data_IF_692856864029
#
_entry.id   IF_692856864029
#
_cell.length_a   1.000
_cell.length_b   1.000
_cell.length_c   1.000
_cell.angle_alpha   90.00
_cell.angle_beta   90.00
_cell.angle_gamma   90.00
#
_symmetry.space_group_name_H-M   'P 1'
#
loop_
_entity.id
_entity.type
_entity.pdbx_description
1 polymer ?
#
# COMPACT_ATOMS: atom_id res chain seq x y z
N UNK A 1 -2.92 -0.02 2.73
CA UNK A 1 -3.73 1.14 1.39
C UNK A 1 -1.98 1.23 1.08
N UNK A 2 -2.36 1.48 -0.24
CA UNK A 2 -0.90 2.02 -0.77
C UNK A 2 -1.28 3.39 -2.09
N UNK A 3 -0.82 4.01 -1.77
CA UNK A 3 -1.27 5.48 -2.69
C UNK A 3 -0.01 6.42 -2.62
N UNK A 4 -0.21 7.63 -4.18
CA UNK A 4 0.34 8.25 -4.57
C UNK A 4 0.40 9.64 -4.08
N UNK A 5 0.99 10.92 -3.81
CA UNK A 5 0.70 12.00 -3.38
C UNK A 5 0.45 12.58 -4.20
N UNK A 6 1.03 12.85 -5.35
CA UNK A 6 0.51 12.83 -7.17
C UNK A 6 -0.80 12.32 -7.74
N UNK A 7 -1.35 11.70 -7.02
CA UNK A 7 -2.41 10.62 -7.59
C UNK A 7 -3.34 11.93 -7.39
N UNK A 8 -3.97 12.59 -8.54
CA UNK A 8 -5.20 13.69 -8.81
C UNK A 8 -6.26 13.20 -8.95
N UNK A 9 -6.32 11.79 -9.65
CA UNK A 9 -7.69 11.19 -9.93
C UNK A 9 -8.35 10.29 -8.95
N UNK A 10 -7.72 10.24 -7.99
CA UNK A 10 -7.86 9.34 -6.83
C UNK A 10 -6.98 10.46 -5.47
N UNK A 11 -7.71 11.50 -5.02
CA UNK A 11 -6.71 12.45 -4.14
C UNK A 11 -6.34 11.69 -2.98
N UNK A 12 -5.05 11.85 -2.28
CA UNK A 12 -4.75 11.04 -1.46
C UNK A 12 -5.17 11.20 0.04
N UNK A 13 -6.56 11.94 -0.10
CA UNK A 13 -7.22 12.16 1.22
C UNK A 13 -8.24 11.08 1.21
N UNK A 14 -7.97 10.14 0.65
CA UNK A 14 -8.84 9.08 -0.03
C UNK A 14 -8.63 7.79 1.16
N UNK A 15 -7.47 7.49 0.86
CA UNK A 15 -6.37 7.05 1.37
C UNK A 15 -6.55 7.22 2.83
N UNK A 16 -6.01 8.40 3.43
CA UNK A 16 -5.87 8.57 4.55
C UNK A 16 -7.57 8.29 5.21
N UNK A 17 -8.67 8.62 4.85
CA UNK A 17 -9.81 9.02 5.14
C UNK A 17 -9.89 7.22 5.62
N UNK A 18 -9.95 6.22 4.57
CA UNK A 18 -9.89 4.71 5.10
C UNK A 18 -8.79 4.34 6.03
N UNK A 19 -8.04 4.61 6.13
CA UNK A 19 -6.74 4.52 7.08
C UNK A 19 -7.06 4.41 8.15
N UNK A 20 -7.35 6.03 8.46
CA UNK A 20 -7.87 7.03 9.55
C UNK A 20 -8.94 5.82 10.72
N UNK A 21 -10.42 5.82 9.94
CA UNK A 21 -11.05 4.62 9.83
C UNK A 21 -10.73 3.80 10.28
N UNK A 22 -10.05 2.57 10.14
CA UNK A 22 -9.33 1.13 10.71
C UNK A 22 -8.46 1.78 11.98
N UNK A 23 -7.69 2.82 11.73
CA UNK A 23 -6.88 2.92 12.80
C UNK A 23 -8.11 3.35 14.29
N UNK A 24 -9.03 3.96 14.08
CA UNK A 24 -9.77 3.95 14.86
C UNK A 24 -10.55 2.74 15.49
N UNK A 25 -10.70 2.42 14.83
CA UNK A 25 -11.41 0.90 14.99
C UNK A 25 -10.89 -0.24 15.53
N UNK A 26 -9.01 -0.12 15.97
CA UNK A 26 -7.92 -0.74 16.32
C UNK A 26 -7.58 -2.08 15.62
N UNK A 27 -7.99 -1.61 14.40
CA UNK A 27 -7.63 -2.86 12.93
C UNK A 27 -6.05 -2.57 12.61
N UNK A 28 -5.66 -3.81 12.72
CA UNK A 28 -3.99 -3.77 12.10
C UNK A 28 -4.18 -3.18 10.47
N UNK A 29 -3.51 -2.22 10.22
CA UNK A 29 -3.52 -1.59 9.19
C UNK A 29 -2.15 -0.57 9.16
N UNK A 30 -2.29 0.09 7.45
CA UNK A 30 -0.62 0.20 7.21
C UNK A 30 -1.07 0.78 5.88
N UNK A 31 -0.54 2.22 6.01
CA UNK A 31 -0.46 3.49 4.55
C UNK A 31 0.98 3.30 4.62
N UNK A 32 0.85 3.62 2.94
CA UNK A 32 2.24 3.52 1.88
C UNK A 32 2.00 4.40 1.28
N UNK A 33 2.93 5.87 1.48
CA UNK A 33 2.46 6.88 0.61
C UNK A 33 3.98 7.05 -0.02
N UNK A 34 3.60 7.36 -1.78
CA UNK A 34 4.65 7.58 -2.76
C UNK A 34 4.91 8.67 -2.82
N UNK A 35 5.88 9.27 -2.53
CA UNK A 35 6.05 10.85 -3.11
C UNK A 35 7.00 10.91 -4.44
N UNK A 36 5.90 12.05 -4.76
CA UNK A 36 6.06 12.27 -6.44
C UNK A 36 5.17 11.33 -7.55
N UNK A 37 4.89 10.80 -7.04
CA UNK A 37 4.09 9.56 -8.28
C UNK A 37 2.94 9.96 -8.10
N UNK A 38 2.08 9.47 -9.41
CA UNK A 38 0.81 9.79 -9.89
C UNK A 38 0.18 8.33 -10.09
N UNK A 39 -1.07 8.23 -9.91
CA UNK A 39 -1.94 7.10 -10.20
C UNK A 39 -1.43 6.42 -11.14
N UNK A 40 -0.39 6.23 -12.12
CA UNK A 40 0.20 5.15 -12.80
C UNK A 40 1.38 4.95 -12.41
N UNK A 41 1.66 5.03 -10.86
CA UNK A 41 2.95 4.07 -10.20
C UNK A 41 2.78 2.72 -10.66
N UNK A 42 2.11 2.07 -10.45
CA UNK A 42 1.89 0.55 -10.61
C UNK A 42 2.47 0.39 -12.12
N UNK A 43 2.05 1.02 -13.38
CA UNK A 43 2.58 0.89 -14.64
C UNK A 43 3.63 1.02 -15.01
N UNK A 44 3.40 2.39 -15.00
CA UNK A 44 4.88 3.87 -15.79
C UNK A 44 5.82 3.97 -14.85
N UNK A 45 5.47 4.19 -13.44
CA UNK A 45 5.90 4.97 -11.95
C UNK A 45 7.32 4.19 -12.54
N UNK A 46 8.45 5.59 -11.54
CA UNK A 46 9.99 5.50 -11.22
C UNK A 46 10.30 3.60 -10.84
N UNK A 47 11.14 3.36 -11.38
CA UNK A 47 11.28 1.83 -11.26
C UNK A 47 11.74 1.48 -9.43
N UNK A 48 12.14 2.12 -8.91
CA UNK A 48 12.81 1.79 -7.47
C UNK A 48 11.49 1.99 -7.14
N UNK A 49 10.35 3.13 -7.10
CA UNK A 49 8.96 2.72 -6.42
C UNK A 49 8.67 1.75 -6.74
N UNK A 50 8.48 1.28 -7.92
CA UNK A 50 7.44 0.08 -8.55
C UNK A 50 8.07 -1.25 -7.86
N UNK A 51 9.22 -1.39 -7.18
CA UNK A 51 10.12 -2.79 -6.84
C UNK A 51 9.27 -2.48 -5.20
N UNK A 52 9.64 -1.36 -4.69
CA UNK A 52 9.06 -0.86 -2.93
C UNK A 52 7.46 -1.32 -3.13
N UNK A 53 6.63 -0.56 -3.84
CA UNK A 53 5.37 -0.91 -3.83
C UNK A 53 5.46 -2.59 -3.95
N UNK A 54 5.57 -2.95 -5.25
CA UNK A 54 5.47 -4.86 -4.98
C UNK A 54 6.14 -5.60 -3.78
N UNK A 55 7.43 -4.91 -3.46
CA UNK A 55 7.96 -5.57 -1.48
C UNK A 55 7.05 -5.60 -1.20
N UNK A 56 6.04 -4.20 -0.62
CA UNK A 56 5.41 -3.61 0.31
C UNK A 56 3.50 -4.78 0.20
N UNK A 57 3.69 -4.87 -0.61
CA UNK A 57 2.50 -5.74 -1.34
C UNK A 57 2.65 -7.19 -0.75
N UNK A 58 3.59 -7.73 -1.37
CA UNK A 58 4.62 -8.81 -0.86
C UNK A 58 4.30 -9.51 0.89
N UNK A 59 5.31 -8.31 0.95
CA UNK A 59 5.11 -8.07 2.87
C UNK A 59 3.71 -8.25 3.46
N UNK A 60 2.73 -7.23 3.16
CA UNK A 60 1.54 -7.57 3.62
C UNK A 60 0.67 -9.00 3.46
N UNK A 61 0.88 -9.62 2.06
CA UNK A 61 0.36 -11.36 1.94
C UNK A 61 1.21 -12.17 2.77
N UNK A 62 2.28 -11.94 2.58
CA UNK A 62 3.10 -13.09 4.05
C UNK A 62 2.65 -13.15 4.96
N UNK A 63 2.64 -11.68 5.97
CA UNK A 63 2.03 -11.79 6.91
C UNK A 63 0.66 -12.06 7.27
N UNK A 64 -0.30 -11.90 6.56
CA UNK A 64 -1.71 -12.28 6.58
C UNK A 64 -2.38 -13.29 5.86
N UNK A 65 -1.89 -13.71 4.58
CA UNK A 65 -2.06 -14.91 3.62
C UNK A 65 -1.37 -16.09 3.39
N UNK A 66 -0.10 -15.96 4.36
CA UNK A 66 0.89 -17.35 4.06
C UNK A 66 0.30 -18.13 5.36
N UNK A 67 -0.05 -19.11 5.32
CA UNK A 67 -0.72 -20.25 5.97
C UNK A 67 0.58 -20.19 6.85
N UNK A 68 0.60 -21.15 8.17
CA UNK A 68 1.37 -22.17 9.07
C UNK A 68 1.64 -23.75 8.18
N UNK A 69 1.23 -23.76 7.34
CA UNK A 69 1.49 -25.45 6.64
C UNK A 69 2.46 -25.38 5.41
N UNK A 70 3.44 -25.32 6.29
CA UNK A 70 5.06 -25.66 5.60
C UNK A 70 5.62 -25.80 6.88
N UNK A 71 5.71 -26.72 7.82
CA UNK A 71 6.82 -27.52 8.43
C UNK A 71 6.60 -28.82 7.32
N UNK A 72 7.68 -28.58 6.85
CA UNK A 72 8.97 -29.82 6.53
C UNK A 72 10.17 -29.47 6.30
#
# INVERSE_FOLDING_TARGET
FLHSDHDFRCPIVEGYQMYQALKLRQQPTKLVVFHGANHDLSRTGRPDQRIQRLKEVLKWFNQYLKNQEEGD
#
